data_IF_209214957851
#
_entry.id   IF_209214957851
#
_cell.length_a   1.000
_cell.length_b   1.000
_cell.length_c   1.000
_cell.angle_alpha   90.00
_cell.angle_beta   90.00
_cell.angle_gamma   90.00
#
_symmetry.space_group_name_H-M   'P 1'
#
loop_
_entity.id
_entity.type
_entity.pdbx_description
1 polymer ?
#
# COMPACT_ATOMS: atom_id res chain seq x y z
N UNK A 1 -5.28 -12.65 9.89
CA UNK A 1 -5.08 -11.07 10.34
C UNK A 1 -3.63 -10.61 10.15
N UNK A 2 -3.28 -9.74 9.26
CA UNK A 2 -1.63 -9.04 9.15
C UNK A 2 -1.41 -8.24 9.95
N UNK A 3 -0.48 -8.56 10.40
CA UNK A 3 0.13 -7.63 11.59
C UNK A 3 0.53 -6.44 11.08
N UNK A 4 0.38 -4.76 12.14
CA UNK A 4 0.04 -4.43 11.28
C UNK A 4 1.45 -3.46 11.09
N UNK A 5 2.55 -3.77 11.54
CA UNK A 5 3.68 -3.96 11.14
C UNK A 5 4.18 -4.04 9.59
N UNK A 6 3.74 -4.88 9.41
CA UNK A 6 3.51 -5.36 7.80
C UNK A 6 2.97 -4.07 6.93
N UNK A 7 3.41 -4.41 5.69
CA UNK A 7 2.88 -4.30 4.60
C UNK A 7 1.75 -5.35 3.66
N UNK A 8 0.91 -5.51 3.68
CA UNK A 8 -0.20 -6.48 2.20
C UNK A 8 0.46 -5.68 1.38
N UNK A 9 0.63 -7.20 0.47
CA UNK A 9 0.97 -7.12 -1.36
C UNK A 9 0.13 -7.64 -1.97
N UNK A 10 -0.62 -8.16 -0.87
CA UNK A 10 -1.90 -9.44 -1.74
C UNK A 10 -2.91 -8.65 -2.49
N UNK A 11 -2.69 -8.92 -3.50
CA UNK A 11 -3.71 -8.20 -4.57
C UNK A 11 -5.41 -9.04 -4.46
N UNK A 12 -5.20 -10.02 -3.42
CA UNK A 12 -6.68 -11.09 -3.38
C UNK A 12 -7.12 -10.28 -2.09
N UNK A 13 -6.82 -9.08 -1.86
CA UNK A 13 -7.18 -8.56 -0.82
C UNK A 13 -8.13 -7.11 -1.46
N UNK A 14 -7.83 -6.91 -2.55
CA UNK A 14 -8.35 -5.60 -3.51
C UNK A 14 -9.92 -6.31 -4.45
N UNK A 15 -10.72 -5.13 -4.47
CA UNK A 15 -11.88 -5.37 -4.93
C UNK A 15 -11.59 -5.57 -6.41
N UNK A 16 -12.17 -6.72 -6.89
CA UNK A 16 -11.79 -7.08 -8.22
C UNK A 16 -11.78 -6.50 -9.50
N UNK A 17 -12.28 -5.32 -9.81
CA UNK A 17 -11.94 -4.03 -10.65
C UNK A 17 -10.53 -3.35 -10.52
N UNK A 18 -10.19 -2.98 -9.06
CA UNK A 18 -9.09 -2.53 -8.95
C UNK A 18 -7.61 -3.47 -8.90
N UNK A 19 -8.26 -4.85 -8.59
CA UNK A 19 -7.10 -6.35 -8.53
C UNK A 19 -6.37 -6.07 -10.13
N UNK A 20 -7.50 -6.18 -11.29
CA UNK A 20 -7.53 -6.03 -12.48
C UNK A 20 -6.77 -4.92 -12.87
N UNK A 21 -7.26 -3.54 -12.42
CA UNK A 21 -6.18 -2.58 -13.02
C UNK A 21 -4.60 -2.59 -12.46
N UNK A 22 -4.80 -2.63 -11.02
CA UNK A 22 -3.41 -3.14 -11.12
C UNK A 22 -2.64 -3.58 -11.39
N UNK A 23 -2.67 -5.11 -11.61
CA UNK A 23 -2.36 -6.00 -12.48
C UNK A 23 -1.87 -5.68 -13.84
N UNK A 24 -3.06 -4.63 -14.84
CA UNK A 24 -2.24 -4.27 -16.02
C UNK A 24 -1.44 -3.43 -15.98
N UNK A 25 -1.54 -2.61 -14.84
CA UNK A 25 -0.74 -0.95 -15.01
C UNK A 25 0.74 -1.69 -14.58
N UNK A 26 0.51 -2.28 -13.47
CA UNK A 26 1.97 -2.97 -13.75
C UNK A 26 2.73 -3.74 -14.65
N UNK A 27 1.98 -4.59 -15.43
CA UNK A 27 2.75 -5.38 -16.36
C UNK A 27 3.07 -4.38 -17.57
N UNK A 28 2.17 -3.37 -17.75
CA UNK A 28 2.90 -2.30 -19.18
C UNK A 28 3.94 -1.66 -18.30
N UNK A 29 3.71 -0.99 -17.23
CA UNK A 29 4.81 -0.18 -16.61
C UNK A 29 6.68 -1.03 -16.53
N UNK A 30 6.37 -2.48 -16.23
CA UNK A 30 7.62 -3.35 -16.55
C UNK A 30 7.77 -3.60 -17.18
N UNK A 31 6.88 -3.80 -18.52
CA UNK A 31 7.41 -3.93 -20.20
C UNK A 31 7.92 -2.71 -21.10
N UNK A 32 7.95 -1.17 -20.34
CA UNK A 32 8.05 -0.08 -20.70
C UNK A 32 9.60 0.07 -19.91
N UNK A 33 10.22 -0.91 -18.94
CA UNK A 33 11.60 -0.61 -18.08
C UNK A 33 11.66 0.17 -17.09
N UNK A 34 10.63 0.23 -16.35
CA UNK A 34 9.84 0.59 -15.26
C UNK A 34 9.79 -0.08 -14.08
N UNK A 35 10.50 -0.70 -13.11
CA UNK A 35 10.89 -1.82 -12.07
C UNK A 35 9.57 -0.96 -11.06
N UNK A 36 8.61 -0.92 -11.46
CA UNK A 36 7.42 -0.30 -10.35
C UNK A 36 6.62 -1.95 -9.74
N UNK A 37 6.69 -1.79 -8.47
CA UNK A 37 5.88 -2.99 -7.75
C UNK A 37 5.02 -2.46 -6.63
N UNK A 38 3.68 -3.05 -6.30
CA UNK A 38 2.56 -3.01 -5.47
C UNK A 38 3.79 -2.84 -3.98
N UNK A 39 3.52 -1.37 -3.49
CA UNK A 39 4.22 -1.23 -2.43
C UNK A 39 3.32 -1.56 -1.16
N UNK A 40 2.62 -1.50 -1.59
CA UNK A 40 0.87 -1.63 0.15
C UNK A 40 -0.28 -1.87 -1.01
N UNK A 41 -1.09 -2.71 -0.81
CA UNK A 41 -2.38 -3.12 -1.09
C UNK A 41 -3.42 -2.89 -0.60
N UNK A 42 -4.26 -3.95 0.70
CA UNK A 42 -5.12 -3.66 1.68
C UNK A 42 -4.08 -3.20 2.62
N UNK A 43 -4.97 -2.17 3.30
CA UNK A 43 -4.74 -1.68 4.58
C UNK A 43 -5.58 -1.93 5.95
N UNK A 44 -5.12 -3.18 6.95
CA UNK A 44 -6.10 -3.15 8.16
C UNK A 44 -6.43 -1.45 8.54
N UNK A 45 -7.53 -1.74 9.34
CA UNK A 45 -7.82 -0.38 10.19
C UNK A 45 -6.75 -0.42 11.69
N UNK A 46 -5.82 -1.61 11.89
CA UNK A 46 -4.81 -1.44 12.83
C UNK A 46 -3.64 -0.91 12.36
N UNK A 47 -3.54 -1.43 11.09
CA UNK A 47 -2.20 -0.88 10.29
C UNK A 47 -2.97 0.43 10.47
N UNK A 48 -3.51 0.79 9.81
CA UNK A 48 -3.74 2.67 9.37
C UNK A 48 -3.88 3.27 11.11
N UNK A 49 -4.14 2.39 11.97
CA UNK A 49 -3.81 3.34 13.49
C UNK A 49 -2.84 3.42 13.57
N UNK A 50 -1.79 2.04 13.81
CA UNK A 50 -0.80 2.36 13.73
C UNK A 50 0.25 3.06 13.05
N UNK A 51 -0.10 3.57 11.46
CA UNK A 51 0.60 4.65 10.52
C UNK A 51 0.34 6.13 11.18
N UNK A 52 -1.26 6.13 11.69
CA UNK A 52 -1.54 7.67 12.21
C UNK A 52 -0.84 8.08 13.59
N UNK A 53 -0.58 7.28 14.27
CA UNK A 53 0.05 7.08 15.36
C UNK A 53 1.44 7.61 15.21
N UNK A 54 2.03 7.41 13.82
CA UNK A 54 3.70 7.74 13.63
C UNK A 54 3.66 9.33 13.88
N UNK A 55 4.53 10.07 14.58
CA UNK A 55 4.67 11.78 14.57
C UNK A 55 3.90 12.00 15.25
N UNK A 56 2.91 11.37 15.89
CA UNK A 56 1.92 12.43 16.98
C UNK A 56 2.21 11.68 18.36
N UNK A 57 1.60 10.08 19.08
CA UNK A 57 1.89 9.37 20.00
C UNK A 57 3.42 7.96 19.43
N UNK A 58 3.91 8.01 18.87
CA UNK A 58 4.87 7.14 18.23
C UNK A 58 5.87 7.81 17.33
N UNK A 59 6.92 7.92 17.95
CA UNK A 59 8.09 8.87 16.77
C UNK A 59 8.18 8.34 15.74
N UNK A 60 8.67 9.42 14.82
CA UNK A 60 9.03 8.78 13.42
C UNK A 60 8.39 10.23 12.30
N UNK A 61 8.01 10.51 11.45
CA UNK A 61 7.63 11.71 10.62
C UNK A 61 5.79 11.09 10.30
N UNK A 62 5.43 12.03 10.06
CA UNK A 62 3.73 11.68 9.97
C UNK A 62 3.65 11.45 7.85
N UNK A 63 3.32 10.45 8.39
CA UNK A 63 3.02 9.43 6.95
C UNK A 63 1.41 9.86 6.65
N UNK A 64 0.50 9.53 7.43
CA UNK A 64 -0.72 9.80 7.16
C UNK A 64 -1.65 10.87 7.79
N UNK A 65 -2.63 11.20 7.63
CA UNK A 65 -3.43 11.93 8.17
C UNK A 65 -4.71 11.10 8.55
N UNK A 66 -4.68 10.22 7.59
CA UNK A 66 -6.34 9.71 7.78
C UNK A 66 -5.89 8.72 8.80
N UNK A 67 -7.49 8.80 9.87
CA UNK A 67 -7.95 7.91 10.65
C UNK A 67 -8.11 6.53 10.36
N UNK A 68 -8.15 5.74 11.13
CA UNK A 68 -9.11 4.48 11.00
C UNK A 68 -10.51 4.44 10.26
N UNK A 69 -10.43 3.65 9.10
CA UNK A 69 -11.68 3.77 8.52
C UNK A 69 -11.98 5.03 7.58
N UNK A 70 -10.46 5.86 7.28
CA UNK A 70 -10.59 7.12 6.52
C UNK A 70 -9.49 7.05 5.22
N UNK A 71 -8.83 5.89 4.82
CA UNK A 71 -8.39 5.75 3.74
C UNK A 71 -8.81 4.57 2.65
N UNK A 72 -8.97 4.57 1.88
CA UNK A 72 -9.48 4.11 0.67
C UNK A 72 -8.34 2.19 0.67
N UNK A 73 -7.63 2.26 0.88
CA UNK A 73 -6.64 1.41 1.28
C UNK A 73 -7.31 0.17 2.48
N UNK A 74 -8.61 0.81 3.21
CA UNK A 74 -8.99 -0.42 4.11
C UNK A 74 -10.33 -0.75 3.24
N UNK A 75 -10.67 -0.75 2.51
CA UNK A 75 -11.69 -1.27 1.73
C UNK A 75 -11.34 -1.76 0.39
N UNK A 76 -9.86 -2.06 0.14
CA UNK A 76 -9.65 -2.72 -0.92
C UNK A 76 -9.46 -1.79 -2.33
N UNK A 77 -9.40 -0.86 -2.18
CA UNK A 77 -9.96 0.39 -3.30
C UNK A 77 -8.42 1.11 -4.04
N UNK A 78 -7.59 1.11 -2.95
CA UNK A 78 -6.19 1.47 -3.41
C UNK A 78 -4.66 0.81 -3.48
N UNK A 79 -3.86 1.25 -4.12
CA UNK A 79 -2.56 0.64 -4.17
C UNK A 79 -1.58 1.56 -4.45
N UNK A 80 -0.51 1.58 -3.56
CA UNK A 80 1.12 2.15 -3.75
C UNK A 80 1.34 1.72 -4.66
N UNK A 81 1.72 2.51 -5.88
CA UNK A 81 3.19 1.94 -6.40
C UNK A 81 4.13 2.63 -6.57
N UNK A 82 5.17 1.82 -6.18
CA UNK A 82 7.16 1.88 -5.76
C UNK A 82 7.97 1.76 -6.59
N UNK A 83 9.13 2.68 -7.46
CA UNK A 83 10.09 1.96 -7.61
C UNK A 83 10.86 0.89 -6.87
N UNK A 84 11.08 -0.30 -7.83
CA UNK A 84 12.05 -0.88 -7.02
C UNK A 84 13.13 -1.59 -8.08
N UNK A 85 14.71 -0.62 -7.73
CA UNK A 85 15.85 -0.47 -8.06
C UNK A 85 16.64 -1.14 -7.25
N UNK A 86 17.27 -2.24 -7.86
CA UNK A 86 18.72 -2.49 -7.04
C UNK A 86 18.05 -3.05 -5.88
N UNK A 87 17.49 -3.66 -5.72
CA UNK A 87 16.95 -4.16 -4.37
C UNK A 87 16.63 -3.26 -3.15
N UNK A 88 16.46 -2.07 -3.39
CA UNK A 88 15.86 -0.66 -3.00
C UNK A 88 14.34 -0.33 -3.30
N UNK A 89 13.60 0.17 -2.41
CA UNK A 89 12.44 0.82 -2.62
C UNK A 89 13.15 2.26 -3.05
N UNK A 90 12.25 3.40 -3.70
CA UNK A 90 12.81 4.51 -4.26
C UNK A 90 12.26 5.41 -2.89
#
# INVERSE_FOLDING_TARGET
MSSPHQRDVDTAHLHPAVRKAARLIVEELNTEGFPFRIFEAFRSPQRQEFLYAQGRTRPGPIVTKARPWRSYHQYGLAIDLVLFVNGQWS
#
